data_IF_081907690877
#
_entry.id   IF_081907690877
#
_cell.length_a   1.000
_cell.length_b   1.000
_cell.length_c   1.000
_cell.angle_alpha   90.00
_cell.angle_beta   90.00
_cell.angle_gamma   90.00
#
_symmetry.space_group_name_H-M   'P 1'
#
loop_
_entity.id
_entity.type
_entity.pdbx_description
1 polymer ?
#
# COMPACT_ATOMS: atom_id res chain seq x y z
N UNK A 1 42.49 4.38 -46.79
CA UNK A 1 41.00 3.68 -46.38
C UNK A 1 41.84 2.78 -45.05
N UNK A 2 41.29 2.76 -43.84
CA UNK A 2 41.81 2.13 -42.53
C UNK A 2 40.50 1.47 -42.18
N UNK A 3 40.67 0.10 -41.99
CA UNK A 3 39.47 -0.58 -42.19
C UNK A 3 39.04 -0.45 -40.60
N UNK A 4 37.32 -0.26 -40.44
CA UNK A 4 36.95 -0.45 -39.33
C UNK A 4 36.79 -1.74 -39.07
N UNK A 5 37.50 -2.11 -37.88
CA UNK A 5 37.77 -3.34 -37.30
C UNK A 5 36.40 -3.65 -36.71
N UNK A 6 35.13 -4.65 -36.68
CA UNK A 6 34.50 -4.54 -35.53
C UNK A 6 34.59 -4.56 -34.25
N UNK A 7 33.95 -4.04 -33.59
CA UNK A 7 33.75 -3.87 -32.41
C UNK A 7 32.76 -5.41 -31.85
N UNK A 8 33.72 -6.25 -31.09
CA UNK A 8 33.12 -7.33 -30.31
C UNK A 8 31.79 -6.75 -29.15
N UNK A 9 30.47 -7.12 -30.18
CA UNK A 9 29.40 -6.81 -29.27
C UNK A 9 29.41 -7.65 -27.60
N UNK A 10 30.52 -8.44 -27.03
CA UNK A 10 30.80 -8.86 -25.67
C UNK A 10 31.02 -8.82 -24.78
N UNK A 11 31.81 -7.44 -25.16
CA UNK A 11 32.50 -6.98 -23.73
C UNK A 11 31.93 -6.39 -23.10
N UNK A 12 31.37 -5.21 -23.39
CA UNK A 12 30.42 -4.26 -23.11
C UNK A 12 29.02 -4.46 -22.19
N UNK A 13 28.99 -5.65 -22.30
CA UNK A 13 27.53 -7.06 -21.24
C UNK A 13 28.52 -6.72 -19.72
N UNK A 14 29.73 -7.83 -20.31
CA UNK A 14 30.08 -8.21 -19.12
C UNK A 14 31.07 -6.88 -18.36
N UNK A 15 31.80 -6.20 -19.02
CA UNK A 15 32.25 -4.26 -18.02
C UNK A 15 31.20 -3.92 -17.87
N UNK A 16 29.71 -3.49 -18.36
CA UNK A 16 28.49 -3.12 -17.59
C UNK A 16 28.46 -3.69 -16.36
N UNK A 17 28.59 -5.33 -16.60
CA UNK A 17 28.15 -6.15 -15.54
C UNK A 17 29.09 -6.26 -14.00
N UNK A 18 30.72 -5.94 -14.41
CA UNK A 18 31.18 -5.65 -13.31
C UNK A 18 30.99 -4.32 -13.00
N UNK A 19 30.68 -3.18 -13.94
CA UNK A 19 30.43 -1.81 -12.68
C UNK A 19 29.35 -1.79 -12.19
N UNK A 20 28.56 -2.14 -12.71
CA UNK A 20 27.34 -2.18 -12.33
C UNK A 20 27.27 -3.03 -10.63
N UNK A 21 27.95 -4.38 -10.08
CA UNK A 21 28.28 -5.02 -9.74
C UNK A 21 29.64 -4.20 -8.49
N UNK A 22 30.33 -3.88 -8.76
CA UNK A 22 31.41 -3.21 -8.20
C UNK A 22 30.42 -1.68 -7.49
N UNK A 23 29.65 -1.08 -8.40
CA UNK A 23 28.84 -0.08 -7.94
C UNK A 23 28.08 -0.14 -6.78
N UNK A 24 27.49 -1.79 -6.75
CA UNK A 24 26.32 -1.82 -5.94
C UNK A 24 27.44 -2.51 -4.58
N UNK A 25 28.46 -2.93 -5.12
CA UNK A 25 29.56 -3.21 -3.41
C UNK A 25 29.22 -2.46 -2.66
N UNK A 26 29.94 -1.10 -3.15
CA UNK A 26 30.44 0.65 -2.63
C UNK A 26 28.97 1.04 -2.02
N UNK A 27 27.76 1.11 -2.46
CA UNK A 27 26.68 1.62 -1.95
C UNK A 27 26.21 0.73 -0.41
N UNK A 28 26.23 -1.04 -0.66
CA UNK A 28 25.79 -1.78 -0.11
C UNK A 28 26.77 -1.40 1.62
N UNK A 29 28.19 -1.37 1.32
CA UNK A 29 29.06 -1.16 2.45
C UNK A 29 29.32 0.24 3.13
N UNK A 30 28.55 1.67 2.79
CA UNK A 30 29.01 2.71 3.49
C UNK A 30 27.85 2.89 3.74
N UNK A 31 27.95 3.58 4.94
CA UNK A 31 27.14 3.88 6.33
C UNK A 31 26.36 4.59 5.73
N UNK A 32 26.99 6.08 5.38
CA UNK A 32 26.06 7.07 4.98
C UNK A 32 25.22 7.19 3.99
N UNK A 33 24.92 6.36 2.95
CA UNK A 33 24.01 5.86 2.08
C UNK A 33 22.98 4.51 2.97
N UNK A 34 23.70 4.09 3.60
CA UNK A 34 22.52 3.00 4.58
C UNK A 34 21.73 4.23 5.43
N UNK A 35 22.12 5.25 6.21
CA UNK A 35 21.55 6.37 6.71
C UNK A 35 20.66 7.16 5.92
N UNK A 36 21.23 7.31 4.79
CA UNK A 36 20.30 8.11 3.85
C UNK A 36 19.14 7.42 3.44
N UNK A 37 19.26 5.89 2.98
CA UNK A 37 17.91 5.58 2.67
C UNK A 37 16.98 5.23 3.77
N UNK A 38 17.25 5.24 5.31
CA UNK A 38 16.50 4.85 6.09
C UNK A 38 15.88 6.21 6.19
N UNK A 39 16.55 7.52 6.13
CA UNK A 39 15.73 8.93 6.56
C UNK A 39 15.00 8.90 5.36
N UNK A 40 15.15 8.45 4.14
CA UNK A 40 13.88 8.30 3.01
C UNK A 40 13.32 7.85 3.07
N UNK A 41 13.05 7.22 3.70
CA UNK A 41 11.76 6.07 3.92
C UNK A 41 11.37 6.98 5.05
N UNK A 42 12.08 6.61 6.16
CA UNK A 42 10.99 7.73 7.08
C UNK A 42 10.10 8.86 6.83
N UNK A 43 10.75 9.64 5.69
CA UNK A 43 10.39 10.99 5.11
C UNK A 43 8.88 10.55 4.18
N UNK A 44 9.30 9.58 3.77
CA UNK A 44 8.59 8.73 2.98
C UNK A 44 6.88 8.14 3.34
N UNK A 45 7.51 7.32 4.67
CA UNK A 45 5.91 6.63 5.23
C UNK A 45 5.63 7.74 6.13
N UNK A 46 6.32 9.30 6.70
CA UNK A 46 5.68 9.95 7.11
C UNK A 46 4.85 10.75 6.69
N UNK A 47 4.98 11.19 5.22
CA UNK A 47 4.61 11.93 4.55
C UNK A 47 2.96 11.12 3.67
N UNK A 48 3.08 9.87 3.31
CA UNK A 48 1.90 9.05 3.45
C UNK A 48 0.92 9.20 4.40
N UNK A 49 1.07 9.26 6.01
CA UNK A 49 0.93 9.19 7.21
C UNK A 49 0.10 10.23 7.52
N UNK A 50 0.87 11.21 6.71
CA UNK A 50 0.08 12.74 6.85
C UNK A 50 -0.92 12.96 5.89
N UNK A 51 -0.84 12.66 5.10
CA UNK A 51 -1.77 12.57 4.06
C UNK A 51 -2.92 11.42 3.83
N UNK A 52 -2.95 10.87 4.33
CA UNK A 52 -4.08 9.71 5.07
C UNK A 52 -4.92 10.43 6.53
N UNK A 53 -3.99 11.01 7.30
CA UNK A 53 -4.83 11.46 8.32
C UNK A 53 -5.70 12.76 8.02
N UNK A 54 -4.95 13.66 6.99
CA UNK A 54 -5.48 14.91 6.15
C UNK A 54 -6.80 14.62 5.41
N UNK A 55 -6.64 13.60 4.79
CA UNK A 55 -7.98 12.91 4.15
C UNK A 55 -8.69 12.28 5.28
N UNK A 56 -8.33 11.73 6.29
CA UNK A 56 -9.44 11.41 7.40
C UNK A 56 -9.99 12.17 7.86
N UNK A 57 -9.52 13.71 8.36
CA UNK A 57 -10.40 14.70 9.03
C UNK A 57 -11.32 15.60 8.24
N UNK A 58 -10.77 15.37 6.34
CA UNK A 58 -11.36 16.06 5.61
C UNK A 58 -13.04 15.28 5.25
N UNK A 59 -12.82 13.72 5.22
CA UNK A 59 -13.94 13.20 5.15
C UNK A 59 -14.97 13.51 6.55
N UNK A 60 -14.39 13.46 7.36
CA UNK A 60 -14.76 13.15 8.56
C UNK A 60 -15.83 14.52 9.31
N UNK A 61 -15.06 16.01 8.67
CA UNK A 61 -15.73 16.88 8.73
C UNK A 61 -16.68 17.01 7.74
N UNK A 62 -16.77 16.88 6.80
CA UNK A 62 -17.83 16.41 5.15
C UNK A 62 -18.82 15.99 5.70
N UNK A 63 -19.01 14.76 6.11
CA UNK A 63 -20.15 13.99 6.64
C UNK A 63 -20.13 13.43 8.17
N UNK A 64 -20.13 14.48 9.18
CA UNK A 64 -19.68 13.77 10.45
C UNK A 64 -21.35 13.15 10.92
N UNK A 65 -22.53 12.62 10.34
CA UNK A 65 -23.58 12.68 10.26
C UNK A 65 -23.26 10.75 9.44
N UNK A 66 -22.62 11.02 8.62
CA UNK A 66 -22.19 8.95 8.54
C UNK A 66 -21.22 8.37 9.38
N UNK A 67 -21.13 7.55 10.44
CA UNK A 67 -20.71 6.47 11.39
C UNK A 67 -19.88 6.22 10.41
N UNK A 68 -18.52 5.31 11.32
CA UNK A 68 -17.50 4.45 10.53
C UNK A 68 -17.48 4.09 9.60
N UNK A 69 -17.06 4.49 8.41
CA UNK A 69 -17.93 3.90 6.96
C UNK A 69 -15.89 2.90 6.78
N UNK A 70 -16.36 1.93 6.19
CA UNK A 70 -15.05 1.07 5.45
C UNK A 70 -13.72 1.77 5.39
N UNK A 71 -14.29 3.27 4.32
CA UNK A 71 -13.03 4.45 3.95
C UNK A 71 -12.38 5.01 4.88
N UNK A 72 -13.19 5.37 5.91
CA UNK A 72 -12.18 6.06 6.90
C UNK A 72 -11.85 5.31 7.74
N UNK A 73 -12.15 3.40 8.09
CA UNK A 73 -11.24 3.05 8.61
C UNK A 73 -10.01 3.08 7.72
N UNK A 74 -10.02 2.51 6.45
CA UNK A 74 -8.65 2.58 5.89
C UNK A 74 -8.03 3.83 6.06
N UNK A 75 -8.34 4.63 5.81
CA UNK A 75 -7.56 5.84 6.01
C UNK A 75 -6.74 6.07 7.68
N UNK A 76 -7.85 5.60 8.61
CA UNK A 76 -7.33 5.53 10.01
C UNK A 76 -6.24 4.29 9.67
N UNK A 77 -6.26 3.33 9.65
CA UNK A 77 -4.97 1.72 9.20
C UNK A 77 -4.20 2.29 8.87
N UNK A 78 -4.34 3.29 7.15
CA UNK A 78 -2.90 3.87 6.90
C UNK A 78 -1.98 4.67 7.58
N UNK A 79 -2.86 5.54 8.84
CA UNK A 79 -2.22 6.60 9.40
C UNK A 79 -1.47 6.26 10.26
N UNK A 80 -1.72 4.81 10.97
CA UNK A 80 -1.19 4.27 12.34
C UNK A 80 -0.43 3.10 11.84
N UNK A 81 -0.16 2.62 10.49
CA UNK A 81 0.69 1.59 9.90
C UNK A 81 1.97 2.32 9.51
N UNK A 82 1.24 3.54 8.98
CA UNK A 82 2.64 4.23 8.19
C UNK A 82 3.15 5.12 9.22
N UNK A 83 2.31 5.60 10.05
CA UNK A 83 2.81 6.52 10.98
C UNK A 83 3.93 5.70 12.34
N UNK A 84 3.06 4.17 12.52
CA UNK A 84 4.53 3.06 13.42
C UNK A 84 5.47 3.25 12.99
N UNK A 85 5.53 3.03 11.48
CA UNK A 85 6.38 2.84 10.53
C UNK A 85 7.57 3.64 10.28
N UNK A 86 7.10 5.16 10.14
CA UNK A 86 7.91 6.17 10.06
C UNK A 86 8.49 6.55 11.88
N UNK A 87 8.20 6.39 12.30
CA UNK A 87 8.67 6.26 14.11
C UNK A 87 9.37 5.07 13.92
N UNK A 88 9.83 3.84 13.31
CA UNK A 88 10.45 2.95 13.71
C UNK A 88 11.79 3.12 13.02
N UNK A 89 11.47 3.63 11.27
CA UNK A 89 12.80 4.29 10.69
C UNK A 89 13.28 4.91 11.60
N UNK A 90 13.01 6.21 12.01
CA UNK A 90 13.21 7.78 12.99
C UNK A 90 13.89 7.31 14.23
N UNK A 91 13.28 6.12 14.87
CA UNK A 91 14.33 5.95 15.82
C UNK A 91 15.37 4.79 15.83
N UNK A 92 15.50 4.34 14.55
CA UNK A 92 16.70 3.37 14.31
C UNK A 92 17.63 4.46 13.95
N UNK A 93 17.47 5.60 13.62
CA UNK A 93 18.72 6.57 13.43
C UNK A 93 19.11 6.95 14.83
N UNK A 94 17.95 7.24 15.65
CA UNK A 94 18.16 7.51 17.21
C UNK A 94 19.47 6.53 17.85
N UNK A 95 19.13 5.38 17.58
CA UNK A 95 19.94 4.29 18.41
C UNK A 95 21.21 4.43 17.85
N UNK A 96 21.55 4.91 16.59
CA UNK A 96 23.01 5.89 16.19
C UNK A 96 23.28 6.42 16.49
N UNK A 97 22.65 7.94 17.01
CA UNK A 97 22.98 9.13 17.52
C UNK A 97 23.44 9.24 19.10
N UNK A 98 22.10 8.79 19.65
CA UNK A 98 22.11 8.53 20.94
C UNK A 98 22.61 6.97 21.54
N UNK A 99 23.57 7.07 21.89
CA UNK A 99 23.98 5.91 22.33
C UNK A 99 23.83 5.27 23.94
N UNK A 100 22.59 5.32 23.89
CA UNK A 100 21.84 4.82 25.82
C UNK A 100 22.44 2.84 25.90
N UNK A 101 23.21 2.82 26.51
CA UNK A 101 24.04 1.67 27.00
C UNK A 101 22.51 0.41 26.94
N UNK A 102 21.60 0.63 27.60
CA UNK A 102 20.52 0.36 27.63
C UNK A 102 19.76 -0.28 26.50
N UNK A 103 19.61 0.35 25.54
CA UNK A 103 18.83 0.35 24.49
C UNK A 103 19.43 -1.03 23.73
N UNK A 104 20.65 -0.89 23.64
CA UNK A 104 21.82 -2.16 23.05
C UNK A 104 22.22 -3.52 24.12
N UNK A 105 21.70 -3.52 25.24
CA UNK A 105 21.70 -4.43 25.87
C UNK A 105 20.48 -4.76 26.00
N UNK A 106 19.18 -4.11 25.97
CA UNK A 106 17.87 -5.16 25.43
C UNK A 106 17.84 -5.30 24.14
N UNK A 107 18.84 -4.76 22.96
CA UNK A 107 18.50 -5.39 21.49
C UNK A 107 19.27 -6.86 21.72
N UNK A 108 20.71 -6.70 22.16
CA UNK A 108 20.88 -7.38 22.47
C UNK A 108 20.77 -9.16 22.77
N UNK A 109 19.91 -8.96 24.22
CA UNK A 109 18.87 -9.52 24.63
C UNK A 109 18.02 -10.41 24.05
N UNK A 110 17.12 -9.84 22.89
CA UNK A 110 16.04 -9.98 22.34
C UNK A 110 16.93 -10.50 20.96
N UNK A 111 17.57 -10.51 20.84
CA UNK A 111 18.35 -10.69 19.16
C UNK A 111 18.96 -12.44 19.81
N UNK A 112 19.84 -12.66 20.92
CA UNK A 112 20.19 -13.69 20.87
C UNK A 112 18.83 -14.43 21.41
N UNK A 113 17.83 -14.43 21.53
CA UNK A 113 16.41 -15.13 21.50
C UNK A 113 16.65 -15.73 19.94
N UNK A 114 16.84 -16.43 19.25
CA UNK A 114 16.65 -17.19 17.82
C UNK A 114 15.37 -17.74 17.84
N UNK A 115 14.95 -18.21 18.80
CA UNK A 115 13.10 -18.65 18.95
C UNK A 115 12.39 -16.94 18.93
N UNK A 116 12.62 -16.08 19.78
CA UNK A 116 11.73 -15.23 19.71
C UNK A 116 11.64 -14.70 17.98
N UNK A 117 12.72 -14.86 17.62
CA UNK A 117 12.58 -14.10 16.08
C UNK A 117 11.99 -15.14 14.82
N UNK A 118 12.12 -16.17 15.32
CA UNK A 118 11.43 -16.97 14.18
C UNK A 118 10.14 -16.68 14.78
N UNK A 119 9.58 -17.18 16.06
CA UNK A 119 8.01 -16.65 16.26
C UNK A 119 7.49 -15.89 16.02
N UNK A 120 8.05 -14.69 15.62
CA UNK A 120 7.96 -13.28 15.30
C UNK A 120 7.82 -12.71 13.74
N UNK A 121 8.60 -13.99 12.77
CA UNK A 121 8.91 -14.12 11.59
C UNK A 121 7.21 -14.62 10.80
N UNK A 122 7.43 -16.20 11.53
CA UNK A 122 5.98 -17.24 11.52
C UNK A 122 4.92 -16.15 12.28
N UNK A 123 4.20 -15.40 12.75
CA UNK A 123 3.36 -14.74 13.37
C UNK A 123 2.97 -13.75 12.27
N UNK A 124 4.33 -12.77 11.91
CA UNK A 124 3.50 -11.71 10.72
C UNK A 124 3.56 -12.36 9.02
N UNK A 125 3.86 -13.75 9.13
CA UNK A 125 3.30 -14.18 8.04
C UNK A 125 2.01 -15.00 8.23
N UNK A 126 1.11 -15.31 9.10
CA UNK A 126 0.12 -16.09 9.25
C UNK A 126 -0.72 -15.19 9.41
N UNK A 127 -0.93 -13.81 10.39
CA UNK A 127 -1.39 -12.43 10.00
C UNK A 127 -1.36 -11.81 8.35
N UNK A 128 -0.73 -11.84 8.35
CA UNK A 128 -0.11 -11.27 6.64
C UNK A 128 -1.33 -12.02 5.89
N UNK A 129 -1.28 -13.59 5.62
CA UNK A 129 -1.96 -14.32 5.15
C UNK A 129 -3.80 -14.11 5.09
N UNK A 130 -3.92 -14.52 6.46
CA UNK A 130 -5.20 -13.79 6.86
C UNK A 130 -5.67 -12.98 6.52
N UNK A 131 -5.00 -11.76 6.65
CA UNK A 131 -5.27 -10.39 6.00
C UNK A 131 -5.67 -10.72 4.68
N UNK A 132 -4.50 -11.67 3.60
CA UNK A 132 -4.77 -11.59 2.21
C UNK A 132 -6.12 -12.68 2.06
N UNK A 133 -6.37 -13.64 2.32
CA UNK A 133 -7.67 -14.47 2.63
C UNK A 133 -8.74 -13.71 2.68
N UNK A 134 -8.61 -12.63 4.08
CA UNK A 134 -10.21 -11.82 4.02
C UNK A 134 -10.33 -10.66 2.95
N UNK A 135 -9.02 -10.16 2.41
CA UNK A 135 -9.79 -9.33 1.01
C UNK A 135 -10.09 -9.55 0.02
N UNK A 136 -9.13 -10.86 -0.32
CA UNK A 136 -10.04 -11.39 -1.48
C UNK A 136 -11.76 -12.27 -1.27
N UNK A 137 -11.82 -13.08 0.50
CA UNK A 137 -13.01 -13.51 0.18
C UNK A 137 -14.05 -12.01 0.06
N UNK A 138 -14.33 -11.30 1.26
CA UNK A 138 -14.56 -10.00 1.32
C UNK A 138 -15.05 -8.90 0.26
N UNK A 139 -13.62 -8.89 -0.42
CA UNK A 139 -14.00 -7.85 -1.83
C UNK A 139 -14.05 -8.89 -2.98
N UNK A 140 -13.79 -9.72 -3.15
CA UNK A 140 -14.58 -11.18 -4.18
C UNK A 140 -15.94 -10.72 -3.91
N UNK A 141 -16.49 -11.28 -2.87
CA UNK A 141 -17.80 -11.50 -2.61
C UNK A 141 -18.43 -10.15 -3.27
N UNK A 142 -17.89 -9.04 -3.15
CA UNK A 142 -18.09 -7.00 -2.98
C UNK A 142 -18.35 -7.60 -4.54
N UNK A 143 -17.16 -7.36 -4.88
CA UNK A 143 -17.17 -7.45 -6.54
C UNK A 143 -18.12 -8.12 -7.07
N UNK A 144 -18.63 -9.64 -6.93
CA UNK A 144 -19.34 -10.02 -7.53
C UNK A 144 -20.99 -9.75 -6.98
N UNK A 145 -20.89 -9.30 -6.48
CA UNK A 145 -22.34 -8.26 -5.52
C UNK A 145 -22.98 -7.56 -6.45
N UNK A 146 -21.48 -6.44 -6.45
CA UNK A 146 -22.22 -4.99 -7.25
C UNK A 146 -22.01 -5.33 -8.63
N UNK A 147 -21.53 -6.49 -9.40
CA UNK A 147 -22.10 -7.16 -10.70
C UNK A 147 -23.18 -7.51 -10.74
N UNK A 148 -23.68 -8.36 -10.33
CA UNK A 148 -25.47 -8.45 -9.98
C UNK A 148 -26.34 -7.18 -9.52
N UNK A 149 -26.20 -6.77 -9.08
CA UNK A 149 -27.03 -5.22 -9.11
C UNK A 149 -26.67 -4.04 -8.76
N UNK A 150 -26.41 -3.72 -10.57
CA UNK A 150 -26.61 -2.39 -10.44
C UNK A 150 -27.17 -1.57 -9.45
N UNK A 151 -26.27 -0.17 -9.25
CA UNK A 151 -27.13 0.49 -8.42
C UNK A 151 -28.02 1.33 -9.16
N UNK A 152 -29.11 1.25 -9.71
CA UNK A 152 -30.13 1.67 -9.84
C UNK A 152 -31.42 1.92 -9.16
N UNK A 153 -31.40 2.50 -8.12
CA UNK A 153 -32.64 2.31 -7.04
C UNK A 153 -33.55 2.57 -7.79
N UNK A 154 -34.82 1.88 -7.49
CA UNK A 154 -35.74 1.16 -8.45
C UNK A 154 -36.79 2.28 -7.86
N UNK A 155 -36.53 3.36 -6.95
CA UNK A 155 -37.45 4.52 -6.33
C UNK A 155 -37.43 5.30 -7.37
N UNK A 156 -36.62 5.44 -8.15
CA UNK A 156 -37.13 7.00 -9.07
C UNK A 156 -36.99 6.35 -9.85
N UNK A 157 -37.26 5.73 -10.67
CA UNK A 157 -37.74 4.44 -12.05
C UNK A 157 -38.99 5.37 -12.27
N UNK A 158 -40.35 5.69 -11.59
CA UNK A 158 -41.69 6.30 -12.10
C UNK A 158 -41.42 7.79 -11.96
N UNK A 159 -40.41 8.59 -11.75
CA UNK A 159 -40.16 10.00 -12.24
C UNK A 159 -39.03 10.01 -13.35
N UNK A 160 -38.13 9.31 -13.73
CA UNK A 160 -37.75 9.14 -14.83
C UNK A 160 -38.40 8.75 -16.13
N UNK A 161 -39.35 7.55 -16.29
CA UNK A 161 -40.01 6.83 -17.10
C UNK A 161 -41.07 8.18 -17.86
N UNK A 162 -41.42 9.35 -17.05
CA UNK A 162 -42.03 10.72 -17.57
C UNK A 162 -41.03 10.87 -18.66
N UNK A 163 -40.03 10.94 -18.13
CA UNK A 163 -38.97 12.26 -19.01
C UNK A 163 -38.03 11.41 -19.90
N UNK A 164 -37.89 9.98 -19.98
CA UNK A 164 -36.93 9.23 -20.56
C UNK A 164 -37.61 8.61 -21.81
N UNK A 165 -38.47 8.94 -22.48
CA UNK A 165 -38.81 8.93 -23.89
C UNK A 165 -38.07 9.33 -24.92
N UNK A 166 -37.01 10.52 -24.49
CA UNK A 166 -35.81 10.88 -25.54
C UNK A 166 -34.66 10.86 -25.49
N UNK A 167 -34.13 9.70 -25.12
CA UNK A 167 -32.57 9.89 -24.70
C UNK A 167 -32.34 8.20 -25.04
N UNK A 168 -32.24 7.39 -25.76
CA UNK A 168 -31.84 6.09 -25.89
C UNK A 168 -30.39 5.30 -26.02
N UNK A 169 -29.07 6.05 -25.64
CA UNK A 169 -27.55 5.86 -26.44
C UNK A 169 -26.93 6.40 -25.51
N UNK A 170 -26.85 7.69 -25.18
CA UNK A 170 -25.77 8.39 -24.19
C UNK A 170 -26.00 7.69 -22.31
N UNK A 171 -27.57 7.60 -22.29
CA UNK A 171 -27.31 7.39 -20.40
C UNK A 171 -27.35 5.78 -20.19
N UNK A 172 -27.41 5.27 -21.08
CA UNK A 172 -27.10 3.31 -21.21
C UNK A 172 -25.75 3.45 -21.23
N UNK A 173 -24.76 3.87 -21.85
CA UNK A 173 -23.58 4.34 -21.65
C UNK A 173 -23.28 4.65 -20.62
N UNK A 174 -23.49 5.86 -20.20
CA UNK A 174 -23.08 6.64 -18.70
C UNK A 174 -23.43 5.71 -18.22
N UNK A 175 -24.50 4.98 -17.44
CA UNK A 175 -24.94 4.17 -16.67
C UNK A 175 -24.27 2.70 -16.20
N UNK A 176 -23.35 2.61 -17.67
CA UNK A 176 -22.20 1.09 -18.08
C UNK A 176 -21.14 1.51 -17.50
N UNK A 177 -20.76 2.29 -18.05
CA UNK A 177 -19.47 2.93 -17.81
C UNK A 177 -19.26 3.85 -16.44
N UNK A 178 -20.31 4.37 -15.72
CA UNK A 178 -20.43 4.68 -13.95
C UNK A 178 -20.18 3.07 -13.01
N UNK A 179 -21.09 2.07 -13.31
CA UNK A 179 -20.89 0.54 -12.83
C UNK A 179 -19.51 0.04 -13.56
N UNK A 180 -18.51 0.13 -14.39
CA UNK A 180 -17.36 -0.57 -14.72
C UNK A 180 -16.66 0.25 -14.04
N UNK A 181 -16.80 1.66 -14.28
CA UNK A 181 -15.89 2.23 -12.84
C UNK A 181 -15.92 1.97 -12.11
N UNK A 182 -16.62 2.18 -10.87
CA UNK A 182 -17.17 2.01 -9.60
C UNK A 182 -16.54 0.66 -9.16
N UNK A 183 -17.42 -0.61 -10.05
CA UNK A 183 -16.40 -1.71 -9.72
C UNK A 183 -14.90 -1.97 -10.07
N UNK A 184 -14.55 -1.15 -11.02
CA UNK A 184 -13.07 -1.13 -11.27
C UNK A 184 -12.30 -0.61 -9.95
N UNK A 185 -12.65 0.23 -9.30
CA UNK A 185 -12.24 1.13 -8.53
C UNK A 185 -12.50 0.71 -6.80
N UNK A 186 -13.27 -0.10 -6.34
CA UNK A 186 -13.56 -0.84 -5.21
C UNK A 186 -12.55 -2.41 -5.58
N UNK A 187 -12.67 -3.32 -6.61
CA UNK A 187 -11.94 -3.94 -7.37
C UNK A 187 -10.72 -3.65 -7.14
N UNK A 188 -9.90 -2.69 -7.41
CA UNK A 188 -8.70 -2.58 -7.70
C UNK A 188 -8.08 -2.26 -6.04
N UNK A 189 -8.76 -1.73 -5.42
CA UNK A 189 -8.29 -1.31 -3.77
C UNK A 189 -8.27 -2.28 -3.10
N UNK A 190 -8.80 -4.32 -3.65
CA UNK A 190 -8.62 -5.16 -3.16
C UNK A 190 -7.89 -6.00 -4.23
N UNK A 191 -7.72 -6.18 -4.74
CA UNK A 191 -6.46 -6.33 -5.37
C UNK A 191 -4.83 -5.76 -5.30
N UNK A 192 -5.03 -4.39 -5.34
CA UNK A 192 -3.87 -3.96 -4.66
C UNK A 192 -3.25 -4.25 -2.85
N UNK A 193 -4.33 -4.34 -2.16
CA UNK A 193 -4.20 -4.85 -0.84
C UNK A 193 -3.78 -6.58 -0.48
N UNK A 194 -4.92 -7.07 -1.86
CA UNK A 194 -4.46 -8.76 -1.25
C UNK A 194 -2.88 -8.94 -2.17
N UNK A 195 -2.66 -8.47 -3.38
CA UNK A 195 -1.40 -8.63 -4.18
C UNK A 195 0.35 -8.15 -2.90
N UNK A 196 -0.85 -7.24 -2.08
CA UNK A 196 0.77 -6.37 -1.21
C UNK A 196 0.53 -7.51 0.19
N UNK A 197 -0.37 -8.05 0.84
CA UNK A 197 -0.35 -8.77 1.74
C UNK A 197 0.50 -10.40 1.76
N UNK A 198 -0.12 -10.71 -0.06
CA UNK A 198 0.79 -12.04 -0.35
C UNK A 198 1.90 -12.00 -0.39
N UNK A 199 2.67 -11.01 -1.57
CA UNK A 199 3.83 -10.67 -1.41
C UNK A 199 4.82 -10.31 0.42
N UNK A 200 4.42 -9.62 0.86
CA UNK A 200 4.40 -9.94 2.54
C UNK A 200 4.54 -10.88 2.79
N UNK A 201 3.45 -11.84 2.80
CA UNK A 201 3.72 -13.64 3.55
C UNK A 201 4.32 -14.25 2.58
N UNK A 202 4.83 -14.20 1.07
CA UNK A 202 5.78 -14.55 0.91
C UNK A 202 7.31 -14.41 1.49
N UNK A 203 7.71 -12.93 1.49
CA UNK A 203 8.75 -12.69 1.40
C UNK A 203 9.52 -12.98 2.91
N UNK A 204 8.34 -13.26 3.84
CA UNK A 204 8.55 -13.48 5.13
C UNK A 204 8.74 -14.46 5.79
N UNK A 205 7.83 -15.63 4.68
CA UNK A 205 8.34 -16.77 4.65
C UNK A 205 9.58 -17.45 4.05
N UNK A 206 9.87 -16.69 2.99
CA UNK A 206 11.08 -16.85 2.78
C UNK A 206 12.46 -16.48 3.48
N UNK A 207 12.06 -15.08 4.67
CA UNK A 207 13.39 -14.68 5.21
C UNK A 207 13.01 -15.36 6.99
N UNK A 208 12.21 -16.35 7.14
CA UNK A 208 12.51 -17.50 7.73
C UNK A 208 12.86 -18.55 7.93
N UNK A 209 13.43 -18.96 6.34
CA UNK A 209 14.33 -20.15 5.65
C UNK A 209 15.33 -19.79 5.21
N UNK A 210 15.53 -18.49 4.41
CA UNK A 210 16.95 -17.69 4.37
C UNK A 210 17.34 -16.88 5.19
N UNK A 211 18.30 -17.02 5.96
CA UNK A 211 19.06 -15.33 6.59
C UNK A 211 19.68 -14.08 5.85
N UNK A 212 19.82 -14.60 4.63
CA UNK A 212 20.45 -13.46 3.89
C UNK A 212 19.27 -12.86 2.91
N UNK A 213 17.88 -13.52 2.93
CA UNK A 213 16.77 -13.13 2.68
C UNK A 213 15.48 -12.16 3.39
N UNK A 214 16.81 -11.92 4.30
CA UNK A 214 15.93 -11.36 5.55
C UNK A 214 15.95 -9.53 5.61
N UNK A 215 14.32 -9.39 5.09
CA UNK A 215 14.28 -7.87 4.83
C UNK A 215 14.16 -7.06 6.12
N UNK A 216 15.27 -7.38 7.35
CA UNK A 216 15.02 -6.57 8.75
C UNK A 216 16.69 -6.50 8.94
N UNK A 217 17.43 -7.47 7.84
CA UNK A 217 19.06 -7.46 8.38
C UNK A 217 20.05 -6.01 7.58
N UNK A 218 20.48 -5.20 8.10
CA UNK A 218 21.15 -4.46 7.51
C UNK A 218 21.94 -4.28 6.54
N UNK A 219 22.00 -5.42 6.06
CA UNK A 219 22.94 -6.20 5.24
C UNK A 219 22.78 -5.39 3.58
N UNK A 220 21.55 -5.31 3.23
CA UNK A 220 20.84 -5.07 1.91
C UNK A 220 20.04 -3.68 1.98
N UNK A 221 21.21 -2.68 2.09
CA UNK A 221 19.65 -1.21 1.75
C UNK A 221 19.14 -1.20 1.01
N UNK A 222 19.71 -1.02 -0.21
CA UNK A 222 18.82 -1.14 -1.56
C UNK A 222 17.62 -1.88 -2.20
N UNK A 223 17.89 -3.46 -1.59
CA UNK A 223 16.94 -4.29 -1.65
C UNK A 223 15.49 -3.57 -0.29
N UNK A 224 15.92 -3.66 0.69
CA UNK A 224 14.81 -2.52 1.76
C UNK A 224 14.21 -1.16 1.16
N UNK A 225 15.14 -0.53 0.25
CA UNK A 225 14.35 0.31 -0.21
C UNK A 225 13.34 0.32 -1.25
N UNK A 226 13.75 -0.47 -2.23
CA UNK A 226 13.00 -0.91 -3.55
C UNK A 226 11.90 -2.11 -2.77
N UNK A 227 11.96 -3.09 -2.30
CA UNK A 227 11.00 -3.65 -1.34
C UNK A 227 9.43 -2.50 -0.95
N UNK A 228 10.70 -1.65 0.70
CA UNK A 228 9.55 -0.78 1.01
C UNK A 228 8.82 0.25 0.39
N UNK A 229 9.21 0.79 -0.81
CA UNK A 229 8.74 1.49 -2.23
C UNK A 229 7.79 0.71 -2.71
N UNK A 230 8.18 -0.40 -2.92
CA UNK A 230 7.31 -1.09 -4.45
C UNK A 230 6.21 -1.48 -3.64
N UNK A 231 6.22 -2.19 -2.35
CA UNK A 231 5.06 -3.53 -1.73
C UNK A 231 4.91 -2.71 -0.53
N UNK A 232 5.19 -1.79 0.50
CA UNK A 232 4.44 -0.68 1.07
C UNK A 232 3.86 0.64 0.41
N UNK A 233 4.72 1.07 0.35
CA UNK A 233 4.50 2.65 0.27
C UNK A 233 3.85 2.67 -0.99
N UNK A 234 3.83 2.62 -2.20
CA UNK A 234 3.43 2.73 -3.39
C UNK A 234 1.84 1.84 -3.42
N UNK A 235 1.48 0.93 -2.88
CA UNK A 235 0.49 0.50 -2.37
C UNK A 235 -0.47 1.42 -1.31
N UNK A 236 0.17 1.76 -0.65
CA UNK A 236 -0.82 3.03 0.69
C UNK A 236 -0.68 3.58 -0.23
N UNK A 237 -0.11 4.40 -0.84
CA UNK A 237 -0.06 5.79 -1.77
C UNK A 237 -1.43 5.48 -2.97
N UNK A 238 -1.68 4.59 -3.51
CA UNK A 238 -2.60 4.10 -4.90
C UNK A 238 -3.60 4.14 -4.10
N UNK A 239 -3.95 3.11 -2.70
CA UNK A 239 -5.17 3.29 -2.01
C UNK A 239 -5.99 4.31 -1.44
N UNK A 240 -4.60 5.75 -0.84
CA UNK A 240 -5.28 6.64 -0.76
C UNK A 240 -5.45 7.71 -2.01
N UNK A 241 -5.37 7.54 -2.81
CA UNK A 241 -5.76 7.60 -3.85
C UNK A 241 -6.94 7.64 -4.89
N UNK A 242 -6.93 6.29 -4.86
CA UNK A 242 -8.27 5.55 -5.41
C UNK A 242 -9.25 6.13 -4.32
N UNK A 243 -9.14 6.14 -2.89
CA UNK A 243 -10.17 6.42 -1.78
C UNK A 243 -10.13 8.21 -1.72
N UNK A 244 -9.70 8.92 -2.25
CA UNK A 244 -10.08 10.25 -2.24
C UNK A 244 -11.17 10.73 -2.92
N UNK A 245 -12.24 9.80 -3.56
CA UNK A 245 -13.15 10.16 -3.70
C UNK A 245 -14.31 10.57 -2.28
N UNK A 246 -14.63 11.78 -2.20
CA UNK A 246 -15.92 11.81 -0.99
C UNK A 246 -17.19 11.27 -1.56
N UNK A 247 -17.65 10.96 -0.52
CA UNK A 247 -19.16 10.38 -0.59
C UNK A 247 -19.88 11.49 -0.45
N UNK A 248 -21.38 11.41 -1.51
CA UNK A 248 -22.02 12.36 -1.81
C UNK A 248 -22.41 12.90 -0.65
N UNK A 249 -22.88 13.89 -0.64
CA UNK A 249 -23.67 14.77 0.86
C UNK A 249 -25.22 13.76 0.37
N UNK A 250 -25.70 13.47 1.56
CA UNK A 250 -27.31 13.15 1.88
C UNK A 250 -27.98 14.51 1.57
N UNK A 251 -28.66 14.48 0.53
CA UNK A 251 -29.51 15.92 0.72
C UNK A 251 -30.95 15.42 1.33
N UNK A 252 -31.15 15.23 2.58
CA UNK A 252 -32.06 15.32 3.37
C UNK A 252 -33.59 15.33 2.73
N UNK A 253 -34.14 14.39 2.38
CA UNK A 253 -35.03 14.59 1.73
C UNK A 253 -36.40 14.42 3.14
N UNK A 254 -36.22 15.68 2.81
CA UNK A 254 -37.52 16.62 3.48
C UNK A 254 -38.94 15.76 3.44
N UNK A 255 -38.81 14.83 4.28
CA UNK A 255 -40.46 14.29 4.11
C UNK A 255 -41.47 15.03 4.73
N UNK A 256 -42.05 15.15 3.50
CA UNK A 256 -43.76 15.89 3.73
C UNK A 256 -44.26 14.89 3.63
N UNK A 257 -45.52 14.95 5.41
CA UNK A 257 -45.88 14.68 5.27
C UNK A 257 -47.19 14.20 4.58
N UNK A 258 -47.68 13.21 4.38
CA UNK A 258 -48.56 13.28 3.32
C UNK A 258 -50.26 13.18 3.90
N UNK A 259 -50.98 14.38 3.60
CA UNK A 259 -52.08 14.98 4.54
C UNK A 259 -53.17 14.08 3.19
#
# INVERSE_FOLDING_TARGET
MRRITGMPLNSSSSELGTVLTSWWAEINESSQWQDGIFYSLCAAYALVSSVALIQLIRIELRVPEYGWTTQKVFHLMNFIVNGVRAVVFGFHMQVFLLHPKVCIWVYLWIDDSSAAEFIGKIFIAVVSFIAALGFLLYGGRLFFMLRRFPIESKGRRKKLHEVVVSVPAHACVYSFCVTINMVVEVGSVTAICFTCFLIRCFVVVLSAFDKDASLDVMDHPVLNLIYYMLVEILPSALVLYILRKLPPKRISAQYHPIR
#
